data_IF_213622182445
#
_entry.id   IF_213622182445
#
_cell.length_a   1.000
_cell.length_b   1.000
_cell.length_c   1.000
_cell.angle_alpha   90.00
_cell.angle_beta   90.00
_cell.angle_gamma   90.00
#
_symmetry.space_group_name_H-M   'P 1'
#
loop_
_entity.id
_entity.type
_entity.pdbx_description
1 polymer ?
#
# COMPACT_ATOMS: atom_id res chain seq x y z
N UNK A 1 85.07 14.19 -12.64
CA UNK A 1 84.38 14.68 -13.71
C UNK A 1 83.64 13.60 -14.41
N UNK A 2 82.02 13.62 -14.29
CA UNK A 2 81.40 12.30 -14.87
C UNK A 2 80.76 11.12 -14.52
N UNK A 3 79.89 10.71 -13.97
CA UNK A 3 78.58 10.60 -13.98
C UNK A 3 77.87 9.92 -13.49
N UNK A 4 76.34 10.79 -13.07
CA UNK A 4 75.11 10.00 -12.84
C UNK A 4 74.65 9.15 -13.52
N UNK A 5 74.26 8.33 -12.80
CA UNK A 5 73.23 7.14 -13.15
C UNK A 5 72.37 7.38 -11.81
N UNK A 6 70.73 7.99 -11.33
CA UNK A 6 69.87 7.71 -10.56
C UNK A 6 69.43 6.41 -10.96
N UNK A 7 69.26 5.30 -9.92
CA UNK A 7 68.47 4.08 -10.18
C UNK A 7 67.45 4.48 -9.38
N UNK A 8 65.89 4.58 -10.45
CA UNK A 8 64.82 5.08 -10.19
C UNK A 8 64.48 3.96 -8.90
N UNK A 9 63.43 4.35 -7.84
CA UNK A 9 62.59 3.56 -7.22
C UNK A 9 61.90 2.66 -7.83
N UNK A 10 61.80 1.20 -7.36
CA UNK A 10 60.68 0.35 -7.48
C UNK A 10 60.14 -0.21 -5.93
N UNK A 11 58.91 0.58 -5.45
CA UNK A 11 58.21 0.39 -4.39
C UNK A 11 57.26 -0.49 -4.40
N UNK A 12 57.22 -1.91 -4.88
CA UNK A 12 55.68 -2.60 -4.76
C UNK A 12 54.79 -2.37 -3.64
N UNK A 13 53.93 -1.22 -4.11
CA UNK A 13 53.07 -0.57 -3.27
C UNK A 13 52.26 -2.33 -3.01
N UNK A 14 52.18 -2.68 -1.96
CA UNK A 14 51.31 -3.96 -1.33
C UNK A 14 50.02 -3.12 -1.10
N UNK A 15 49.06 -2.79 -1.83
CA UNK A 15 47.66 -2.43 -1.65
C UNK A 15 47.10 -3.82 -1.86
N UNK A 16 47.20 -4.81 -0.46
CA UNK A 16 46.20 -5.45 0.14
C UNK A 16 44.57 -4.52 -0.27
N UNK A 17 44.16 -5.06 -1.01
CA UNK A 17 42.53 -4.61 -0.89
C UNK A 17 42.12 -6.12 -0.42
N UNK A 18 41.65 -5.72 0.86
CA UNK A 18 41.09 -6.66 1.62
C UNK A 18 39.50 -6.21 1.07
N UNK A 19 39.09 -6.99 0.02
CA UNK A 19 37.75 -6.49 -0.21
C UNK A 19 36.99 -7.39 0.79
N UNK A 20 36.49 -6.34 1.66
CA UNK A 20 35.38 -6.67 2.71
C UNK A 20 34.11 -7.19 1.66
N UNK A 21 33.97 -8.73 1.72
CA UNK A 21 33.31 -9.55 1.14
C UNK A 21 32.07 -9.43 2.63
N UNK A 22 31.38 -8.49 2.05
CA UNK A 22 29.98 -8.40 2.90
C UNK A 22 29.87 -9.94 2.92
N UNK A 23 29.39 -10.41 4.39
CA UNK A 23 28.96 -11.80 4.90
C UNK A 23 27.63 -11.69 3.82
N UNK A 24 27.70 -12.90 3.04
CA UNK A 24 26.07 -13.13 2.43
C UNK A 24 25.42 -13.32 4.21
N UNK A 25 24.66 -12.67 3.96
CA UNK A 25 23.49 -12.54 5.17
C UNK A 25 22.37 -13.65 4.33
N UNK A 26 22.66 -14.86 3.89
CA UNK A 26 21.65 -15.84 3.33
C UNK A 26 20.93 -16.23 4.70
N UNK A 27 20.66 -15.16 5.42
CA UNK A 27 19.82 -15.22 6.72
C UNK A 27 18.95 -14.89 6.41
N UNK A 28 17.86 -15.68 6.49
CA UNK A 28 16.05 -15.44 6.44
C UNK A 28 15.01 -14.55 4.84
N UNK A 29 16.01 -15.10 3.16
CA UNK A 29 15.27 -14.19 2.65
C UNK A 29 14.32 -14.69 2.14
N UNK A 30 13.32 -15.99 2.84
CA UNK A 30 11.83 -16.44 2.48
C UNK A 30 10.51 -16.12 2.25
N UNK A 31 10.66 -14.98 3.17
CA UNK A 31 9.53 -14.07 3.57
C UNK A 31 9.74 -12.63 3.23
N UNK A 32 10.10 -12.69 2.29
CA UNK A 32 10.11 -10.75 1.84
C UNK A 32 9.56 -10.60 0.92
N UNK A 33 8.37 -10.04 0.91
CA UNK A 33 7.36 -8.93 0.26
C UNK A 33 8.54 -8.10 -0.29
N UNK A 34 7.97 -8.17 -1.60
CA UNK A 34 8.37 -6.41 -2.46
C UNK A 34 7.38 -5.44 -1.94
N UNK A 35 8.47 -4.57 -1.96
CA UNK A 35 7.76 -3.10 -1.30
C UNK A 35 6.40 -2.70 -2.32
N UNK A 36 5.29 -1.67 -2.16
CA UNK A 36 4.50 -2.10 -3.36
C UNK A 36 3.46 -0.88 -2.47
N UNK A 37 2.79 -0.36 -3.43
CA UNK A 37 2.35 0.43 -3.74
C UNK A 37 0.65 0.78 -4.45
N UNK A 38 -0.20 1.15 -3.81
CA UNK A 38 -1.88 1.28 -4.12
C UNK A 38 -2.32 2.26 -3.76
N UNK A 39 -3.10 3.13 -4.53
CA UNK A 39 -4.04 3.92 -4.46
C UNK A 39 -5.83 3.72 -4.42
N UNK A 40 -6.14 4.41 -3.71
CA UNK A 40 -7.77 4.60 -4.20
C UNK A 40 -8.36 5.77 -4.41
N UNK A 41 -8.59 6.39 -5.85
CA UNK A 41 -8.77 7.82 -5.87
C UNK A 41 -10.52 8.26 -6.24
N UNK A 42 -11.04 8.33 -4.85
CA UNK A 42 -12.55 8.77 -5.22
C UNK A 42 -12.43 10.00 -5.73
N UNK A 43 -12.90 10.15 -6.79
CA UNK A 43 -13.07 11.10 -7.86
C UNK A 43 -14.22 11.68 -8.18
N UNK A 44 -15.14 10.72 -8.16
CA UNK A 44 -16.18 10.61 -9.04
C UNK A 44 -17.38 9.44 -7.97
N UNK A 45 -18.17 10.87 -7.88
CA UNK A 45 -19.86 10.47 -6.67
C UNK A 45 -19.52 11.35 -5.51
N UNK A 46 -20.47 10.96 -4.75
CA UNK A 46 -20.47 12.18 -3.78
C UNK A 46 -19.29 12.38 -2.34
N UNK A 47 -18.76 10.91 -2.17
CA UNK A 47 -17.05 10.82 -1.58
C UNK A 47 -16.41 12.05 -2.39
N UNK A 48 -15.66 12.28 -1.70
CA UNK A 48 -13.90 12.46 -2.40
C UNK A 48 -13.11 12.79 -1.67
N UNK A 49 -12.03 12.10 -2.34
CA UNK A 49 -10.53 11.92 -1.50
C UNK A 49 -9.70 11.28 -1.64
N UNK A 50 -8.53 10.47 -1.52
CA UNK A 50 -7.59 9.64 -1.55
C UNK A 50 -7.15 9.19 -0.86
N UNK A 51 -6.81 7.93 -0.74
CA UNK A 51 -6.84 6.61 0.27
C UNK A 51 -5.46 6.14 -0.62
N UNK A 52 -4.04 5.94 0.55
CA UNK A 52 -2.83 5.49 -0.08
C UNK A 52 -2.74 4.31 0.64
N UNK A 53 -1.95 3.06 0.25
CA UNK A 53 -1.54 1.90 0.65
C UNK A 53 -0.13 1.81 -0.10
N UNK A 54 0.45 1.22 1.34
CA UNK A 54 1.88 1.15 1.52
C UNK A 54 2.48 -0.35 2.19
N UNK A 55 2.70 -0.82 1.22
CA UNK A 55 3.51 -2.25 1.72
C UNK A 55 4.95 -2.47 2.36
N UNK A 56 5.35 -2.58 3.43
CA UNK A 56 6.45 -3.04 3.58
C UNK A 56 7.25 -4.22 3.03
N UNK A 57 8.25 -4.85 3.47
CA UNK A 57 8.93 -6.13 3.03
C UNK A 57 8.51 -7.12 3.41
N UNK A 58 7.87 -6.71 4.72
CA UNK A 58 6.87 -7.99 5.49
C UNK A 58 5.91 -8.13 5.26
N UNK A 59 5.17 -7.77 4.16
CA UNK A 59 3.94 -7.57 4.11
C UNK A 59 2.79 -6.99 4.68
N UNK A 60 3.33 -6.07 5.44
CA UNK A 60 2.46 -5.26 6.11
C UNK A 60 2.01 -4.26 5.29
N UNK A 61 0.66 -3.38 5.71
CA UNK A 61 0.29 -2.58 4.78
C UNK A 61 0.03 -1.49 5.42
N UNK A 62 0.21 -0.55 5.60
CA UNK A 62 0.37 1.23 5.86
C UNK A 62 -0.83 1.50 5.16
N UNK A 63 -2.07 2.26 5.52
CA UNK A 63 -2.99 2.57 5.03
C UNK A 63 -3.53 3.83 5.35
N UNK A 64 -2.97 5.31 4.63
CA UNK A 64 -3.07 6.87 4.77
C UNK A 64 -4.24 7.38 3.74
N UNK A 65 -4.27 8.23 4.62
CA UNK A 65 -5.67 8.91 3.31
C UNK A 65 -6.46 10.19 4.15
N UNK A 66 -7.05 11.24 3.66
CA UNK A 66 -8.14 12.29 3.58
C UNK A 66 -9.23 11.95 2.28
N UNK A 67 -10.23 12.87 3.25
CA UNK A 67 -11.54 13.10 2.33
C UNK A 67 -11.72 14.37 2.40
N UNK A 68 -11.83 15.44 1.20
CA UNK A 68 -12.09 16.81 1.20
C UNK A 68 -13.62 16.78 1.07
N UNK A 69 -14.76 16.05 0.73
CA UNK A 69 -16.41 15.72 0.62
C UNK A 69 -17.01 14.72 1.23
N UNK A 70 -18.31 14.34 1.82
CA UNK A 70 -18.93 13.24 1.56
C UNK A 70 -19.22 12.58 3.18
N UNK A 71 -18.23 13.36 3.93
CA UNK A 71 -18.73 13.55 5.43
C UNK A 71 -19.34 14.40 6.46
N UNK A 72 -20.29 15.18 5.90
CA UNK A 72 -21.24 15.86 6.29
C UNK A 72 -21.83 15.95 7.72
N UNK A 73 -22.26 14.65 7.67
CA UNK A 73 -22.71 14.09 9.08
C UNK A 73 -21.98 13.63 10.31
N UNK A 74 -21.88 14.77 10.73
CA UNK A 74 -20.83 14.19 12.14
C UNK A 74 -20.72 13.41 13.12
N UNK A 75 -22.37 13.24 13.10
CA UNK A 75 -23.09 11.94 14.06
C UNK A 75 -22.80 10.53 13.34
N UNK A 76 -23.11 10.25 11.95
CA UNK A 76 -22.75 8.82 11.72
C UNK A 76 -21.47 8.70 11.99
N UNK A 77 -21.34 7.57 11.94
CA UNK A 77 -20.28 6.41 11.72
C UNK A 77 -19.72 6.10 10.69
N UNK A 78 -19.02 6.38 10.60
CA UNK A 78 -17.55 5.77 8.93
C UNK A 78 -17.22 4.99 9.71
N UNK A 79 -17.32 3.92 8.03
CA UNK A 79 -16.14 2.88 8.01
C UNK A 79 -15.04 2.99 6.47
N UNK A 80 -14.63 1.99 6.45
CA UNK A 80 -13.59 1.61 4.90
C UNK A 80 -13.73 0.26 4.61
N UNK A 81 -14.05 -0.20 3.22
CA UNK A 81 -13.70 -1.41 3.33
C UNK A 81 -12.96 -1.85 1.76
N UNK A 82 -12.06 -2.59 2.00
CA UNK A 82 -12.07 -3.49 0.58
C UNK A 82 -13.20 -4.70 -0.13
N UNK A 83 -13.29 -4.01 -1.13
CA UNK A 83 -14.23 -5.07 -1.66
C UNK A 83 -13.85 -5.98 -2.66
N UNK A 84 -14.56 -6.92 -3.38
CA UNK A 84 -14.61 -7.60 -4.87
C UNK A 84 -15.57 -6.44 -5.68
N UNK A 85 -15.78 -7.13 -6.74
CA UNK A 85 -16.47 -6.22 -7.40
C UNK A 85 -17.72 -6.83 -7.33
N UNK A 86 -18.13 -7.29 -6.74
CA UNK A 86 -19.65 -7.72 -6.39
C UNK A 86 -19.92 -7.03 -4.49
N UNK A 87 -19.10 -6.53 -4.10
CA UNK A 87 -19.00 -5.71 -2.96
C UNK A 87 -18.99 -6.16 -1.84
N UNK A 88 -18.98 -7.60 -1.88
CA UNK A 88 -18.45 -8.66 -0.75
C UNK A 88 -17.43 -7.60 0.20
N UNK A 89 -17.13 -7.75 0.92
CA UNK A 89 -16.14 -7.19 2.07
C UNK A 89 -14.63 -8.41 2.09
N UNK A 90 -13.87 -7.78 1.64
CA UNK A 90 -12.77 -8.70 1.71
C UNK A 90 -12.11 -8.33 2.92
N UNK A 91 -11.91 -7.11 3.10
CA UNK A 91 -11.20 -6.22 4.64
C UNK A 91 -12.16 -5.21 4.70
N UNK A 92 -12.26 -5.31 6.22
CA UNK A 92 -12.65 -4.41 6.99
C UNK A 92 -11.93 -3.26 7.67
N UNK A 93 -11.35 -1.93 7.15
CA UNK A 93 -10.60 -1.22 8.16
C UNK A 93 -11.18 -0.35 8.87
N UNK A 94 -12.62 -0.31 8.83
CA UNK A 94 -13.18 0.81 10.08
C UNK A 94 -12.55 1.00 11.44
N UNK A 95 -12.21 0.16 12.38
CA UNK A 95 -11.92 0.55 13.54
C UNK A 95 -10.34 0.78 13.10
N UNK A 96 -9.03 0.02 12.67
CA UNK A 96 -8.03 0.58 12.29
C UNK A 96 -8.27 2.17 12.02
N UNK A 97 -8.68 2.21 10.68
CA UNK A 97 -8.88 3.57 10.32
C UNK A 97 -9.34 4.85 11.50
N UNK A 98 -10.55 4.48 11.80
CA UNK A 98 -11.33 5.19 13.28
C UNK A 98 -11.39 6.41 12.26
N UNK A 99 -12.24 7.05 11.20
CA UNK A 99 -12.18 7.98 10.57
C UNK A 99 -13.02 9.19 10.91
N UNK A 100 -12.58 10.62 11.60
CA UNK A 100 -13.52 10.97 11.85
C UNK A 100 -13.65 12.20 10.98
N UNK A 101 -14.97 12.40 10.89
CA UNK A 101 -15.27 14.25 10.27
C UNK A 101 -14.65 15.18 10.44
N UNK A 102 -14.37 16.10 10.11
CA UNK A 102 -13.75 17.36 10.11
C UNK A 102 -14.70 18.41 10.68
N UNK A 103 -15.66 18.51 10.22
CA UNK A 103 -17.24 19.16 10.33
C UNK A 103 -17.03 20.27 9.49
N UNK A 104 -16.57 19.97 8.25
CA UNK A 104 -16.60 21.03 6.99
C UNK A 104 -16.87 20.51 5.59
N UNK A 105 -17.82 18.68 5.80
CA UNK A 105 -17.96 17.83 4.81
C UNK A 105 -16.67 17.23 4.60
N UNK A 106 -15.42 17.32 4.91
CA UNK A 106 -14.41 16.34 4.78
C UNK A 106 -13.43 15.82 6.53
N UNK A 107 -12.99 14.68 5.96
CA UNK A 107 -12.14 14.06 7.30
C UNK A 107 -10.85 14.44 7.48
N UNK A 108 -11.00 14.51 9.32
CA UNK A 108 -9.15 14.41 9.18
C UNK A 108 -8.32 13.60 8.36
N UNK A 109 -7.17 13.60 8.43
CA UNK A 109 -6.22 12.95 7.74
C UNK A 109 -6.15 11.37 8.86
N UNK A 110 -6.10 10.33 8.26
CA UNK A 110 -5.87 9.44 8.86
C UNK A 110 -4.73 8.40 8.52
N UNK A 111 -4.33 7.47 9.49
CA UNK A 111 -3.27 6.46 9.22
C UNK A 111 -3.19 5.46 10.48
N UNK A 112 -2.73 4.44 9.76
CA UNK A 112 -2.70 3.39 10.29
C UNK A 112 -2.29 2.33 9.37
N UNK A 113 -1.04 1.05 10.65
CA UNK A 113 -0.43 -0.23 9.86
C UNK A 113 -1.66 -1.34 9.88
N UNK A 114 -1.62 -2.39 9.01
CA UNK A 114 -2.17 -3.49 9.14
C UNK A 114 -1.08 -4.70 9.12
N UNK A 115 -0.80 -5.46 9.99
CA UNK A 115 0.16 -6.39 9.83
C UNK A 115 -0.50 -7.43 9.09
N UNK A 116 -1.69 -7.70 9.15
CA UNK A 116 -2.40 -8.95 8.37
C UNK A 116 -3.15 -8.36 6.65
N UNK A 117 -2.85 -7.59 6.71
CA UNK A 117 -3.04 -7.05 5.09
C UNK A 117 -1.88 -6.89 4.69
N UNK A 118 -1.52 -7.66 2.84
CA UNK A 118 -0.91 -7.24 2.25
C UNK A 118 -1.31 -6.20 0.67
N UNK A 119 -0.94 -5.80 0.12
CA UNK A 119 -1.37 -5.00 -1.07
C UNK A 119 -1.22 -6.11 -2.53
N UNK A 120 -0.08 -7.31 -2.63
CA UNK A 120 0.18 -7.98 -3.60
C UNK A 120 1.16 -9.00 -2.98
N UNK A 121 1.52 -9.05 -2.16
CA UNK A 121 2.63 -10.72 -1.37
C UNK A 121 2.55 -11.52 -1.90
N UNK A 122 0.62 -11.90 -1.32
CA UNK A 122 0.35 -13.22 -1.45
C UNK A 122 -0.97 -13.02 -2.37
N UNK A 123 -1.83 -14.23 -2.66
CA UNK A 123 -2.99 -14.31 -2.68
C UNK A 123 -4.22 -13.94 -1.85
N UNK A 124 -3.93 -13.23 -0.50
CA UNK A 124 -4.61 -12.71 0.28
C UNK A 124 -4.30 -11.20 0.36
N UNK A 125 -3.91 -10.20 -0.47
CA UNK A 125 -3.47 -9.05 -0.73
C UNK A 125 -4.87 -8.11 -1.09
N UNK A 126 -4.75 -6.96 -0.97
CA UNK A 126 -6.18 -6.32 -1.58
C UNK A 126 -6.06 -6.17 -3.30
N UNK A 127 -5.15 -6.37 -3.59
CA UNK A 127 -5.25 -6.55 -5.44
C UNK A 127 -5.07 -7.79 -6.08
N UNK A 128 -5.17 -9.02 -5.23
CA UNK A 128 -5.27 -10.14 -5.66
C UNK A 128 -6.36 -11.35 -4.92
N UNK A 129 -6.22 -11.46 -3.62
CA UNK A 129 -7.13 -11.60 -2.81
C UNK A 129 -8.78 -11.86 -4.08
N UNK A 130 -9.17 -13.04 -4.27
CA UNK A 130 -10.63 -13.03 -4.98
C UNK A 130 -11.56 -14.60 -4.08
N UNK A 131 -12.98 -13.86 -3.78
CA UNK A 131 -13.74 -14.58 -3.51
C UNK A 131 -14.45 -15.44 -4.41
N UNK A 132 -14.15 -14.88 -5.68
CA UNK A 132 -15.21 -15.97 -6.79
C UNK A 132 -13.91 -15.65 -7.78
N UNK A 133 -14.29 -17.07 -8.73
CA UNK A 133 -13.80 -16.98 -9.96
C UNK A 133 -14.41 -16.63 -11.52
N UNK A 134 -15.98 -16.43 -11.26
CA UNK A 134 -16.72 -15.88 -12.23
C UNK A 134 -17.23 -14.55 -11.49
N UNK A 135 -17.49 -13.77 -12.53
CA UNK A 135 -18.13 -12.31 -12.21
C UNK A 135 -19.66 -12.43 -12.90
N UNK A 136 -19.98 -13.73 -13.37
CA UNK A 136 -21.14 -13.41 -13.89
C UNK A 136 -22.65 -13.65 -12.74
N UNK A 137 -22.60 -14.02 -12.16
CA UNK A 137 -23.68 -13.85 -10.96
C UNK A 137 -23.64 -12.96 -10.46
N UNK A 138 -23.00 -11.44 -10.03
CA UNK A 138 -23.45 -10.37 -9.47
C UNK A 138 -24.67 -9.55 -9.85
N UNK A 139 -25.21 -9.20 -9.04
CA UNK A 139 -26.55 -8.32 -9.17
C UNK A 139 -26.04 -6.97 -9.37
N UNK A 140 -25.10 -6.68 -8.56
CA UNK A 140 -24.56 -5.13 -8.38
C UNK A 140 -23.03 -5.33 -8.60
N UNK A 141 -22.88 -5.06 -10.02
CA UNK A 141 -21.09 -4.79 -10.29
C UNK A 141 -20.25 -3.61 -10.14
N UNK A 142 -19.71 -3.26 -9.77
CA UNK A 142 -18.96 -2.35 -9.75
C UNK A 142 -18.74 -2.09 -11.16
N UNK A 143 -18.75 -1.19 -11.61
CA UNK A 143 -18.33 -0.90 -13.31
C UNK A 143 -16.85 -0.71 -13.38
N UNK A 144 -15.71 -0.58 -12.48
CA UNK A 144 -14.52 -0.28 -12.49
C UNK A 144 -13.90 -1.48 -13.01
N UNK A 145 -12.63 -1.42 -13.63
CA UNK A 145 -11.77 -2.45 -14.23
C UNK A 145 -10.93 -3.56 -13.42
N UNK A 146 -10.51 -2.90 -11.91
CA UNK A 146 -9.60 -3.81 -11.51
C UNK A 146 -10.75 -4.61 -10.32
N UNK A 147 -10.05 -5.93 -9.81
CA UNK A 147 -10.93 -7.06 -9.18
C UNK A 147 -11.36 -6.05 -8.29
N UNK A 148 -10.92 -5.67 -7.03
CA UNK A 148 -11.37 -4.93 -5.91
C UNK A 148 -11.13 -3.35 -5.69
N UNK A 149 -11.98 -2.74 -4.93
CA UNK A 149 -12.44 -1.28 -4.57
C UNK A 149 -12.49 -1.29 -3.45
N UNK A 150 -11.91 -0.02 -2.56
CA UNK A 150 -12.38 0.87 -1.64
C UNK A 150 -13.82 1.07 -1.98
N UNK A 151 -14.22 0.81 -0.44
CA UNK A 151 -15.76 1.47 -0.30
C UNK A 151 -15.86 1.83 0.82
N UNK A 152 -16.34 3.47 0.83
CA UNK A 152 -16.33 4.43 2.30
C UNK A 152 -17.98 4.16 3.04
N UNK A 153 -18.00 3.54 4.02
CA UNK A 153 -19.53 3.46 4.48
C UNK A 153 -19.69 4.75 5.71
N UNK A 154 -21.16 4.96 5.47
CA UNK A 154 -22.05 5.83 6.46
C UNK A 154 -23.23 5.10 7.29
N UNK A 155 -23.00 4.51 8.49
CA UNK A 155 -23.96 3.65 9.72
C UNK A 155 -23.90 2.59 8.64
N UNK A 156 -22.55 1.91 8.53
CA UNK A 156 -23.03 0.28 7.63
C UNK A 156 -23.36 0.73 6.06
N UNK A 157 -23.90 1.39 5.88
CA UNK A 157 -24.40 1.26 4.21
C UNK A 157 -23.05 2.07 3.37
N UNK A 158 -23.10 1.63 2.61
CA UNK A 158 -22.08 1.86 1.02
C UNK A 158 -22.27 3.67 0.98
N UNK A 159 -21.42 4.18 0.83
CA UNK A 159 -21.58 5.96 0.79
C UNK A 159 -20.69 6.32 -0.33
N UNK A 160 -19.41 5.41 -0.57
CA UNK A 160 -18.48 5.80 -2.09
C UNK A 160 -17.55 4.64 -2.11
N UNK A 161 -16.90 4.66 -3.70
CA UNK A 161 -16.43 4.05 -4.42
C UNK A 161 -15.39 4.38 -4.98
N UNK A 162 -14.29 4.06 -4.90
CA UNK A 162 -12.94 3.81 -5.82
C UNK A 162 -12.94 2.54 -6.25
N UNK A 163 -12.12 2.53 -7.79
CA UNK A 163 -11.04 0.69 -7.83
C UNK A 163 -9.83 1.41 -7.46
N UNK A 164 -9.27 -0.04 -6.71
CA UNK A 164 -7.52 0.11 -6.56
C UNK A 164 -6.56 -0.03 -7.72
N UNK A 165 -6.03 0.89 -7.98
CA UNK A 165 -4.69 1.10 -8.63
C UNK A 165 -3.54 0.99 -7.93
N UNK A 166 -2.11 0.53 -9.04
CA UNK A 166 -0.98 0.66 -8.61
C UNK A 166 -0.19 1.50 -9.19
#
# INVERSE_FOLDING_TARGET
MKTFAVLSYLIPFLLITISSAFPNELLNKRNQCQCSFALADFDSGPVGGLVVFNQDENGHTEVSGIFKKGFEDTNATYGFKIIDECKNTLFDLTDGLNIKPDGSGGTKSFRHKFTDMSIDCDDNGILTKKLHNSKRHCSDKLRKRLPNGAMTTQNGEGSGYAGLSK
#
